data_IF_083700861265
#
_entry.id   IF_083700861265
#
_cell.length_a   1.000
_cell.length_b   1.000
_cell.length_c   1.000
_cell.angle_alpha   90.00
_cell.angle_beta   90.00
_cell.angle_gamma   90.00
#
_symmetry.space_group_name_H-M   'P 1'
#
loop_
_entity.id
_entity.type
_entity.pdbx_description
1 polymer ?
#
# COMPACT_ATOMS: atom_id res chain seq x y z
N UNK A 1 12.49 25.87 20.24
CA UNK A 1 10.57 26.09 19.28
C UNK A 1 10.27 25.45 18.05
N UNK A 2 11.35 25.32 17.42
CA UNK A 2 11.01 25.22 15.55
C UNK A 2 10.53 23.72 15.08
N UNK A 3 10.74 23.03 16.33
CA UNK A 3 10.07 21.45 16.13
C UNK A 3 8.43 21.85 16.62
N UNK A 4 7.82 22.29 17.65
CA UNK A 4 6.89 22.29 18.00
C UNK A 4 5.91 22.84 16.94
N UNK A 5 6.50 23.78 16.26
CA UNK A 5 5.69 24.97 15.11
C UNK A 5 5.80 24.18 14.05
N UNK A 6 6.37 23.41 14.09
CA UNK A 6 6.78 22.41 12.99
C UNK A 6 5.58 21.21 13.07
N UNK A 7 5.10 20.24 14.18
CA UNK A 7 4.66 19.47 14.25
C UNK A 7 3.06 20.06 14.67
N UNK A 8 2.72 21.68 15.26
CA UNK A 8 1.38 21.50 15.13
C UNK A 8 0.40 21.96 13.53
N UNK A 9 1.89 22.52 12.78
CA UNK A 9 1.26 22.64 11.44
C UNK A 9 0.92 21.35 10.77
N UNK A 10 1.73 20.56 10.93
CA UNK A 10 1.67 19.20 10.09
C UNK A 10 0.46 18.40 10.69
N UNK A 11 0.02 18.40 12.11
CA UNK A 11 -1.18 17.94 12.91
C UNK A 11 -2.43 18.77 12.24
N UNK A 12 -2.28 20.19 12.19
CA UNK A 12 -3.37 20.96 11.75
C UNK A 12 -3.73 20.27 10.58
N UNK A 13 -2.79 20.39 9.22
CA UNK A 13 -3.22 20.45 8.11
C UNK A 13 -3.52 18.59 7.75
N UNK A 14 -3.06 17.99 8.42
CA UNK A 14 -3.30 16.07 8.72
C UNK A 14 -4.93 16.06 9.14
N UNK A 15 -5.28 17.03 10.32
CA UNK A 15 -6.47 17.06 11.29
C UNK A 15 -7.78 17.48 9.66
N UNK A 16 -7.48 18.66 9.03
CA UNK A 16 -8.33 18.88 8.22
C UNK A 16 -8.07 17.92 7.00
N UNK A 17 -7.22 17.37 6.53
CA UNK A 17 -7.61 16.02 5.39
C UNK A 17 -8.02 14.80 6.17
N UNK A 18 -8.14 14.96 7.36
CA UNK A 18 -9.33 13.77 7.80
C UNK A 18 -10.74 13.39 7.74
N UNK A 19 -10.86 14.79 7.45
CA UNK A 19 -12.13 14.88 7.15
C UNK A 19 -12.78 14.40 5.66
N UNK A 20 -11.84 14.68 4.73
CA UNK A 20 -12.05 14.50 3.32
C UNK A 20 -11.65 13.01 3.00
N UNK A 21 -10.58 12.45 3.65
CA UNK A 21 -10.18 11.36 3.42
C UNK A 21 -10.30 9.79 3.90
N UNK A 22 -10.72 10.42 5.46
CA UNK A 22 -11.19 9.28 6.73
C UNK A 22 -9.76 9.01 7.06
N UNK A 23 -9.92 8.35 8.55
CA UNK A 23 -8.35 8.22 9.27
C UNK A 23 -8.15 6.68 8.95
N UNK A 24 -8.92 6.20 7.89
CA UNK A 24 -8.41 4.50 7.70
C UNK A 24 -7.71 4.48 6.30
N UNK A 25 -7.73 5.68 6.04
CA UNK A 25 -6.50 5.55 4.74
C UNK A 25 -5.33 6.32 5.20
N UNK A 26 -5.19 7.19 6.38
CA UNK A 26 -4.16 7.63 6.59
C UNK A 26 -2.88 6.31 7.24
N UNK A 27 -3.41 5.36 8.14
CA UNK A 27 -3.14 3.80 8.12
C UNK A 27 -3.33 2.85 7.78
N UNK A 28 -3.81 3.10 6.47
CA UNK A 28 -3.34 2.14 5.02
C UNK A 28 -2.39 2.39 4.61
N UNK A 29 -2.05 3.35 4.17
CA UNK A 29 -1.42 4.04 3.26
C UNK A 29 0.16 4.11 3.91
N UNK A 30 0.11 3.88 5.48
CA UNK A 30 1.57 3.75 6.26
C UNK A 30 1.69 2.32 6.00
N UNK A 31 1.07 1.29 5.99
CA UNK A 31 1.16 0.20 6.58
C UNK A 31 0.84 -1.29 5.19
N UNK A 32 0.06 -0.42 4.16
CA UNK A 32 -0.28 -1.75 2.75
C UNK A 32 0.75 -1.23 2.16
N UNK A 33 1.37 -0.27 1.41
CA UNK A 33 2.16 -0.12 0.44
C UNK A 33 3.36 -0.25 0.52
N UNK A 34 4.30 -0.24 2.57
CA UNK A 34 5.24 -1.45 2.53
C UNK A 34 4.95 -2.85 2.86
N UNK A 35 4.09 -3.05 3.05
CA UNK A 35 3.50 -4.67 2.66
C UNK A 35 3.95 -5.24 1.64
N UNK A 36 3.31 -4.71 0.59
CA UNK A 36 2.94 -5.25 -0.51
C UNK A 36 4.90 -4.89 -1.38
N UNK A 37 5.52 -3.91 -0.82
CA UNK A 37 6.99 -3.88 -1.54
C UNK A 37 7.55 -4.62 -0.87
N UNK A 38 7.67 -5.39 0.48
CA UNK A 38 8.28 -6.57 1.18
C UNK A 38 7.65 -7.74 0.31
N UNK A 39 6.44 -7.78 -0.09
CA UNK A 39 6.80 -9.29 -0.61
C UNK A 39 7.38 -9.17 -1.96
N UNK A 40 7.18 -8.25 -2.40
CA UNK A 40 8.09 -8.12 -4.25
C UNK A 40 9.84 -8.13 -4.16
N UNK A 41 10.24 -7.50 -2.91
CA UNK A 41 11.44 -6.65 -3.01
C UNK A 41 12.41 -7.49 -1.93
N UNK A 42 13.83 -8.03 -1.85
CA UNK A 42 14.31 -8.60 -1.22
C UNK A 42 15.60 -7.51 -0.48
N UNK A 43 15.68 -5.99 -1.21
CA UNK A 43 16.74 -5.14 -0.96
C UNK A 43 16.23 -3.83 -0.24
N UNK A 44 16.33 -3.42 0.78
CA UNK A 44 15.70 -2.39 1.46
C UNK A 44 15.98 -0.78 0.82
N UNK A 45 16.39 -0.56 0.42
CA UNK A 45 16.38 0.57 -0.98
C UNK A 45 15.25 0.67 -1.71
N UNK A 46 15.08 -0.69 -2.65
CA UNK A 46 14.01 -1.04 -3.47
C UNK A 46 12.62 -1.31 -2.95
N UNK A 47 12.33 -1.37 -1.76
CA UNK A 47 11.43 -1.95 -0.93
C UNK A 47 10.91 -0.59 -0.41
N UNK A 48 11.86 1.01 -0.68
CA UNK A 48 11.09 1.93 -0.44
C UNK A 48 11.22 2.60 -1.00
N UNK A 49 11.30 2.56 -2.26
CA UNK A 49 10.90 3.60 -3.29
C UNK A 49 10.29 2.92 -4.28
N UNK A 50 9.77 1.62 -4.39
CA UNK A 50 8.33 0.75 -4.46
C UNK A 50 7.29 1.43 -3.46
N UNK A 51 7.37 1.42 -2.40
CA UNK A 51 6.43 1.58 -1.57
C UNK A 51 5.67 2.83 -1.99
N UNK A 52 6.93 3.73 -1.56
CA UNK A 52 6.17 5.51 -2.26
C UNK A 52 5.91 5.20 -3.50
N UNK A 53 6.18 4.62 -4.52
CA UNK A 53 5.71 4.67 -6.02
C UNK A 53 4.03 3.80 -5.99
N UNK A 54 4.27 2.67 -4.91
CA UNK A 54 2.39 2.16 -5.26
C UNK A 54 1.91 3.30 -4.30
N UNK A 55 2.20 3.47 -3.02
CA UNK A 55 1.34 4.32 -2.22
C UNK A 55 0.45 5.76 -2.90
N UNK A 56 1.58 6.11 -4.03
CA UNK A 56 1.09 7.38 -4.78
C UNK A 56 0.34 7.17 -6.03
N UNK A 57 0.97 5.84 -6.22
CA UNK A 57 -0.22 5.15 -7.90
C UNK A 57 -1.80 4.55 -6.95
N UNK A 58 -1.69 4.39 -5.89
CA UNK A 58 -2.82 3.90 -5.16
C UNK A 58 -3.83 5.22 -4.73
N UNK A 59 -2.76 6.05 -4.75
CA UNK A 59 -4.07 7.20 -4.11
C UNK A 59 -4.63 7.71 -5.60
N UNK A 60 -4.05 8.28 -7.03
CA UNK A 60 -4.21 8.51 -7.85
C UNK A 60 -4.69 7.90 -8.53
N UNK A 61 -4.96 6.20 -8.22
CA UNK A 61 -5.86 5.76 -8.94
C UNK A 61 -7.33 5.49 -8.40
N UNK A 62 -7.29 5.43 -7.07
CA UNK A 62 -8.56 5.46 -6.17
C UNK A 62 -9.05 6.55 -6.26
N UNK A 63 -8.73 7.71 -6.64
CA UNK A 63 -9.16 9.18 -6.55
C UNK A 63 -10.02 9.12 -7.72
N UNK A 64 -9.67 8.64 -8.53
CA UNK A 64 -10.29 8.38 -10.31
C UNK A 64 -11.24 7.73 -9.90
N UNK A 65 -11.07 6.35 -9.46
CA UNK A 65 -12.39 5.66 -9.48
C UNK A 65 -13.47 6.17 -8.41
N UNK A 66 -12.79 6.74 -7.29
CA UNK A 66 -13.79 7.38 -6.41
C UNK A 66 -14.42 8.54 -7.24
N UNK A 67 -14.11 9.00 -7.87
CA UNK A 67 -14.28 10.74 -8.62
C UNK A 67 -15.40 9.39 -9.65
N UNK A 68 -15.11 8.71 -10.55
CA UNK A 68 -16.31 8.09 -11.76
C UNK A 68 -17.31 7.40 -10.66
N UNK A 69 -17.21 6.70 -9.51
CA UNK A 69 -18.22 6.21 -8.76
C UNK A 69 -19.05 6.61 -7.65
N UNK A 70 -18.50 7.73 -7.55
CA UNK A 70 -19.21 8.75 -6.68
C UNK A 70 -19.20 7.97 -5.26
N UNK A 71 -18.24 7.70 -4.99
CA UNK A 71 -18.21 7.02 -3.49
C UNK A 71 -16.81 7.78 -2.82
N UNK A 72 -17.10 7.15 -1.12
CA UNK A 72 -16.11 7.94 -0.44
C UNK A 72 -14.22 7.47 -1.05
N UNK A 73 -13.72 8.72 -1.23
CA UNK A 73 -12.37 8.27 -1.25
C UNK A 73 -11.49 7.31 -0.51
N UNK A 74 -11.59 7.78 0.64
CA UNK A 74 -11.10 6.75 1.53
C UNK A 74 -11.27 5.37 1.67
N UNK A 75 -12.43 4.79 1.31
CA UNK A 75 -12.77 3.34 1.38
C UNK A 75 -12.19 2.87 -0.02
N UNK A 76 -12.10 3.63 -1.35
CA UNK A 76 -11.54 3.17 -2.23
C UNK A 76 -10.25 2.55 -2.45
N UNK A 77 -9.50 3.56 -1.76
CA UNK A 77 -8.10 3.65 -1.75
C UNK A 77 -7.76 2.40 -1.02
N UNK A 78 -8.29 2.42 0.32
CA UNK A 78 -7.79 1.19 0.99
C UNK A 78 -8.04 -0.25 1.01
N UNK A 79 -9.34 -0.36 -0.21
CA UNK A 79 -9.85 -1.41 -0.52
C UNK A 79 -9.15 -1.78 -1.81
N UNK A 80 -8.28 -0.68 -2.68
CA UNK A 80 -7.50 -1.08 -3.73
C UNK A 80 -6.02 -1.65 -3.15
N UNK A 81 -5.50 -0.99 -2.31
CA UNK A 81 -4.20 -1.69 -1.41
C UNK A 81 -4.54 -2.87 -0.76
N UNK A 82 -5.44 -2.99 -0.38
CA UNK A 82 -6.10 -4.12 0.01
C UNK A 82 -5.86 -5.39 -0.76
N UNK A 83 -6.95 -5.44 -2.16
CA UNK A 83 -7.02 -5.74 -3.47
C UNK A 83 -5.42 -6.27 -4.12
N UNK A 84 -4.66 -5.26 -3.85
CA UNK A 84 -3.17 -5.38 -4.62
C UNK A 84 -1.93 -6.43 -3.52
N UNK A 85 -2.96 -5.99 -2.32
CA UNK A 85 -1.86 -7.23 -1.45
C UNK A 85 -2.72 -8.33 -1.38
N UNK A 86 -3.32 -9.24 -1.72
CA UNK A 86 -4.32 -9.94 -1.90
C UNK A 86 -3.79 -11.14 -2.83
N UNK A 87 -3.42 -9.75 -3.99
CA UNK A 87 -2.72 -10.05 -5.09
C UNK A 87 -1.58 -10.77 -5.70
N UNK A 88 -0.39 -9.81 -4.77
CA UNK A 88 0.95 -10.37 -4.73
C UNK A 88 1.14 -11.16 -3.99
N UNK A 89 0.20 -11.81 -2.81
CA UNK A 89 0.30 -12.52 -1.79
C UNK A 89 -0.01 -14.08 -2.92
N UNK A 90 -1.71 -14.04 -3.56
CA UNK A 90 -1.56 -15.43 -4.42
C UNK A 90 -0.25 -15.53 -5.21
N UNK A 91 0.27 -14.53 -6.07
CA UNK A 91 1.08 -14.21 -7.18
C UNK A 91 2.27 -15.15 -6.26
N UNK A 92 2.50 -14.91 -5.21
CA UNK A 92 3.68 -15.74 -4.29
C UNK A 92 3.39 -17.15 -4.59
N UNK A 93 2.66 -17.55 -3.35
CA UNK A 93 1.64 -18.78 -3.17
C UNK A 93 2.16 -19.40 -4.61
N UNK A 94 1.50 -19.07 -5.61
CA UNK A 94 1.84 -19.80 -7.05
C UNK A 94 3.01 -19.94 -7.17
N UNK A 95 3.77 -19.14 -7.41
CA UNK A 95 5.10 -19.28 -7.64
C UNK A 95 6.16 -19.95 -7.06
N UNK A 96 5.92 -20.16 -5.34
CA UNK A 96 6.46 -20.72 -4.60
C UNK A 96 5.82 -22.37 -5.03
N UNK A 97 4.67 -22.45 -4.89
CA UNK A 97 4.18 -24.09 -5.58
C UNK A 97 4.69 -24.73 -6.27
N UNK A 98 5.25 -23.72 -7.40
CA UNK A 98 5.84 -24.34 -8.83
C UNK A 98 7.37 -24.68 -8.74
N UNK A 99 8.07 -23.74 -7.83
CA UNK A 99 9.18 -24.24 -7.42
C UNK A 99 9.82 -25.38 -6.46
N UNK A 100 8.69 -25.86 -5.64
CA UNK A 100 8.76 -26.97 -4.86
C UNK A 100 8.17 -28.59 -5.95
N UNK A 101 7.60 -28.51 -6.79
CA UNK A 101 7.13 -29.29 -7.76
C UNK A 101 8.69 -30.11 -8.71
N UNK A 102 9.24 -28.92 -8.52
CA UNK A 102 10.73 -29.06 -9.65
C UNK A 102 11.68 -30.16 -8.91
N UNK A 103 11.61 -29.41 -6.88
CA UNK A 103 12.79 -30.38 -6.70
C UNK A 103 12.81 -31.59 -5.75
N UNK A 104 11.63 -32.09 -6.02
CA UNK A 104 11.46 -33.56 -5.42
C UNK A 104 11.67 -34.75 -6.61
N UNK A 105 11.90 -34.48 -8.04
CA UNK A 105 12.40 -35.24 -8.61
C UNK A 105 13.35 -35.25 -9.01
N UNK A 106 14.57 -34.88 -8.56
CA UNK A 106 15.51 -34.84 -8.40
C UNK A 106 16.28 -36.10 -7.39
N UNK A 107 15.60 -36.73 -6.67
CA UNK A 107 15.82 -37.28 -5.74
C UNK A 107 15.20 -38.31 -5.70
N UNK A 108 14.84 -39.05 -7.05
CA UNK A 108 14.57 -40.51 -7.56
C UNK A 108 14.74 -40.45 -8.85
#
# INVERSE_FOLDING_TARGET
>A
MDSILFIVIVAMVISASMRVVGILLVSALITLPIAISMRITKSFKQLILLSVFLGELSVILGLVLAFYMDISPGGVIVVLLVILLMITMAYQKMRMKFKKGANINEYK
#
